data_IF_071814522362
#
_entry.id   IF_071814522362
#
_cell.length_a   1.000
_cell.length_b   1.000
_cell.length_c   1.000
_cell.angle_alpha   90.00
_cell.angle_beta   90.00
_cell.angle_gamma   90.00
#
_symmetry.space_group_name_H-M   'P 1'
#
loop_
_entity.id
_entity.type
_entity.pdbx_description
1 polymer ?
#
# COMPACT_ATOMS: atom_id res chain seq x y z
N UNK A 1 14.16 3.68 11.37
CA UNK A 1 13.24 2.90 11.14
C UNK A 1 14.48 1.80 11.29
N UNK A 2 13.76 0.78 12.03
CA UNK A 2 14.41 -0.87 11.72
C UNK A 2 14.06 -1.98 10.50
N UNK A 3 14.84 -2.22 9.46
CA UNK A 3 14.79 -2.54 8.31
C UNK A 3 14.25 -4.06 8.81
N UNK A 4 12.72 -4.39 8.40
CA UNK A 4 12.32 -5.93 8.58
C UNK A 4 13.16 -7.07 8.47
N UNK A 5 13.56 -7.72 9.13
CA UNK A 5 14.15 -9.16 8.84
C UNK A 5 13.26 -10.02 7.88
N UNK A 6 14.32 -10.08 6.68
CA UNK A 6 14.03 -11.11 5.54
C UNK A 6 13.16 -12.29 5.93
N UNK A 7 12.12 -12.94 5.81
CA UNK A 7 11.71 -14.02 5.94
C UNK A 7 12.32 -14.74 5.30
N UNK A 8 12.63 -16.27 6.44
CA UNK A 8 13.71 -17.51 5.39
C UNK A 8 12.59 -18.19 4.94
N UNK A 9 12.62 -18.77 3.69
CA UNK A 9 11.81 -19.85 3.05
C UNK A 9 11.73 -20.80 3.35
N UNK A 10 10.30 -21.37 3.04
CA UNK A 10 10.40 -22.77 3.81
C UNK A 10 11.75 -24.09 3.04
N UNK A 11 11.86 -24.01 1.70
CA UNK A 11 12.47 -24.60 1.77
C UNK A 11 14.27 -24.57 2.53
N UNK A 12 14.56 -23.45 2.25
CA UNK A 12 15.81 -23.34 3.28
C UNK A 12 15.59 -23.98 4.83
N UNK A 13 14.62 -23.22 5.25
CA UNK A 13 14.26 -23.84 6.40
C UNK A 13 14.34 -25.43 6.78
N UNK A 14 13.43 -26.29 5.66
CA UNK A 14 13.91 -27.87 5.24
C UNK A 14 14.85 -28.21 5.21
N UNK A 15 16.00 -27.63 4.66
CA UNK A 15 17.37 -28.38 4.81
C UNK A 15 17.86 -27.90 5.87
N UNK A 16 17.48 -27.12 7.27
CA UNK A 16 18.18 -26.68 8.46
C UNK A 16 17.33 -27.28 9.68
N UNK A 17 16.24 -27.55 9.50
CA UNK A 17 15.30 -28.62 10.44
C UNK A 17 15.66 -29.85 10.40
N UNK A 18 15.79 -30.91 11.35
CA UNK A 18 15.71 -32.63 11.50
C UNK A 18 14.76 -32.93 10.99
N UNK A 19 14.36 -33.85 10.14
CA UNK A 19 13.59 -34.60 9.72
C UNK A 19 12.03 -35.26 11.00
N UNK A 20 12.85 -35.70 11.99
CA UNK A 20 11.78 -35.58 12.80
C UNK A 20 11.36 -34.60 13.42
N UNK A 21 12.02 -33.39 13.71
CA UNK A 21 11.33 -32.38 14.18
C UNK A 21 10.41 -31.60 13.05
N UNK A 22 10.66 -31.99 11.72
CA UNK A 22 10.05 -31.12 10.38
C UNK A 22 8.24 -32.35 11.00
N UNK A 23 8.48 -33.77 10.96
CA UNK A 23 7.59 -34.13 11.14
C UNK A 23 6.50 -34.24 12.35
N UNK A 24 7.05 -33.86 13.93
CA UNK A 24 6.39 -33.18 14.89
C UNK A 24 5.75 -31.67 14.54
N UNK A 25 6.41 -30.71 13.96
CA UNK A 25 5.69 -29.72 13.70
C UNK A 25 4.59 -29.77 12.62
N UNK A 26 4.72 -30.75 11.95
CA UNK A 26 3.79 -30.74 10.69
C UNK A 26 2.70 -31.72 11.16
N UNK A 27 2.77 -32.49 12.38
CA UNK A 27 1.37 -32.74 13.47
C UNK A 27 0.85 -31.98 13.43
N UNK A 28 0.67 -30.49 14.24
CA UNK A 28 0.50 -29.45 14.49
C UNK A 28 0.11 -28.52 13.81
N UNK A 29 -0.37 -28.94 11.60
CA UNK A 29 -0.21 -28.30 11.03
C UNK A 29 -2.21 -27.14 11.23
N UNK A 30 -3.33 -28.52 11.51
CA UNK A 30 -4.19 -27.77 11.33
C UNK A 30 -4.66 -26.94 13.04
N UNK A 31 -3.96 -27.10 14.01
CA UNK A 31 -3.87 -26.37 14.86
C UNK A 31 -3.24 -24.96 14.82
N UNK A 32 -2.07 -25.07 13.97
CA UNK A 32 -1.29 -23.65 13.42
C UNK A 32 -2.25 -23.13 12.19
N UNK A 33 -3.04 -23.66 11.38
CA UNK A 33 -2.94 -22.57 10.42
C UNK A 33 -4.38 -22.13 10.93
N UNK A 34 -5.07 -23.06 11.65
CA UNK A 34 -6.85 -22.47 11.90
C UNK A 34 -6.58 -21.13 13.08
N UNK A 35 -5.39 -20.98 13.52
CA UNK A 35 -4.72 -19.96 14.53
C UNK A 35 -4.14 -18.73 13.53
N UNK A 36 -3.33 -19.03 12.65
CA UNK A 36 -2.92 -18.12 11.36
C UNK A 36 -3.08 -16.73 11.10
N UNK A 37 -3.42 -15.85 11.40
CA UNK A 37 -3.49 -14.48 11.26
C UNK A 37 -2.74 -14.08 9.86
N UNK A 38 -1.94 -14.70 9.62
CA UNK A 38 -0.91 -14.51 8.22
C UNK A 38 -0.24 -13.38 8.53
N UNK A 39 0.34 -13.91 9.40
CA UNK A 39 1.47 -12.53 10.33
C UNK A 39 2.95 -13.06 9.75
N UNK A 40 3.60 -11.20 9.48
CA UNK A 40 4.76 -11.44 8.89
C UNK A 40 5.46 -12.06 9.85
N UNK A 41 7.03 -12.90 9.11
CA UNK A 41 8.01 -13.07 9.93
C UNK A 41 8.85 -12.72 11.14
N UNK A 42 8.42 -10.61 10.80
CA UNK A 42 9.13 -9.95 11.74
C UNK A 42 8.38 -9.86 13.13
N UNK A 43 7.19 -9.70 12.94
CA UNK A 43 6.25 -10.15 14.15
C UNK A 43 5.86 -11.34 14.63
N UNK A 44 5.81 -12.42 13.59
CA UNK A 44 5.76 -13.72 14.42
C UNK A 44 6.87 -14.04 15.68
N UNK A 45 8.34 -13.96 15.01
CA UNK A 45 9.54 -13.91 16.11
C UNK A 45 9.36 -13.20 17.54
N UNK A 46 8.64 -12.06 17.43
CA UNK A 46 8.40 -10.85 18.47
C UNK A 46 7.71 -11.40 19.71
N UNK A 47 6.58 -12.94 19.02
CA UNK A 47 5.53 -13.47 20.29
C UNK A 47 6.28 -14.73 20.48
N UNK A 48 5.96 -15.58 21.44
CA UNK A 48 6.35 -16.58 22.00
C UNK A 48 5.65 -17.74 20.60
N UNK A 49 6.76 -18.65 20.52
CA UNK A 49 6.65 -20.18 19.99
C UNK A 49 5.83 -20.36 20.50
N UNK A 50 5.02 -22.04 19.43
CA UNK A 50 4.60 -22.83 19.92
C UNK A 50 5.07 -23.46 20.99
N UNK A 51 4.20 -24.12 22.09
CA UNK A 51 5.68 -24.93 23.03
C UNK A 51 5.74 -26.20 22.49
N UNK A 52 7.08 -26.59 22.73
CA UNK A 52 7.87 -27.31 22.29
C UNK A 52 8.58 -27.17 21.19
N UNK A 53 8.41 -26.33 20.54
CA UNK A 53 8.52 -25.96 18.48
C UNK A 53 9.79 -23.98 18.84
N UNK A 54 10.53 -24.14 18.03
CA UNK A 54 11.38 -22.75 17.39
C UNK A 54 10.00 -22.02 16.64
N UNK A 55 10.74 -20.96 16.83
CA UNK A 55 10.18 -20.16 15.80
C UNK A 55 10.03 -20.63 14.02
N UNK A 56 11.08 -21.17 13.43
CA UNK A 56 12.04 -21.50 12.37
C UNK A 56 10.75 -22.63 12.17
N UNK A 57 10.77 -23.47 13.34
CA UNK A 57 9.84 -24.98 12.93
C UNK A 57 8.50 -24.34 12.79
N UNK A 58 7.66 -23.65 13.88
CA UNK A 58 6.60 -23.11 12.93
C UNK A 58 6.43 -21.90 12.13
N UNK A 59 7.05 -21.59 11.74
CA UNK A 59 7.46 -20.74 10.39
C UNK A 59 7.35 -21.57 8.88
N UNK A 60 8.54 -22.32 9.44
CA UNK A 60 8.48 -23.93 8.16
C UNK A 60 6.86 -24.37 8.01
N UNK A 61 6.02 -24.43 8.90
CA UNK A 61 4.45 -25.12 8.58
C UNK A 61 3.98 -24.46 8.04
N UNK A 62 3.83 -22.49 8.63
CA UNK A 62 2.84 -21.59 7.56
C UNK A 62 3.36 -21.69 7.00
N UNK A 63 4.82 -21.15 6.59
CA UNK A 63 4.81 -21.07 4.84
C UNK A 63 4.72 -22.33 3.96
N UNK A 64 4.92 -23.56 4.30
CA UNK A 64 4.50 -24.83 3.32
C UNK A 64 3.31 -24.92 3.14
N UNK A 65 2.60 -24.55 4.06
CA UNK A 65 0.90 -24.77 3.72
C UNK A 65 0.37 -23.38 3.38
N UNK A 66 0.85 -22.38 3.94
CA UNK A 66 0.76 -21.36 2.19
C UNK A 66 1.21 -20.90 1.16
N UNK A 67 2.38 -21.94 1.07
CA UNK A 67 2.53 -22.11 -0.51
C UNK A 67 1.77 -22.62 -1.33
N UNK A 68 0.71 -23.76 -1.11
CA UNK A 68 0.24 -24.67 -1.83
C UNK A 68 -0.83 -23.87 -1.78
N UNK A 69 -1.43 -22.62 -1.44
CA UNK A 69 -2.26 -21.74 -1.63
C UNK A 69 -1.94 -20.67 -2.99
N UNK A 70 -0.69 -20.65 -3.60
CA UNK A 70 -0.11 -19.39 -4.41
C UNK A 70 -0.33 -19.32 -5.34
N UNK A 71 -1.17 -18.62 -5.94
CA UNK A 71 -1.32 -17.80 -7.14
C UNK A 71 -0.47 -17.17 -7.92
N UNK A 72 -0.16 -17.18 -9.42
CA UNK A 72 0.66 -16.50 -10.03
C UNK A 72 0.13 -15.37 -10.52
N UNK A 73 0.66 -13.99 -10.26
CA UNK A 73 0.13 -12.94 -11.17
C UNK A 73 1.37 -12.77 -12.45
N UNK A 74 0.90 -12.27 -13.75
CA UNK A 74 1.63 -12.57 -14.66
C UNK A 74 2.88 -11.49 -14.97
N UNK A 75 3.66 -10.89 -13.69
CA UNK A 75 5.02 -10.19 -13.37
C UNK A 75 5.76 -11.23 -12.58
N UNK A 76 6.87 -10.91 -13.24
CA UNK A 76 8.04 -11.09 -12.72
C UNK A 76 9.33 -10.37 -11.71
N UNK A 77 9.90 -10.20 -10.79
CA UNK A 77 11.34 -10.12 -10.29
C UNK A 77 12.09 -9.95 -11.38
N UNK A 78 13.60 -9.63 -11.22
CA UNK A 78 14.47 -9.51 -11.69
C UNK A 78 15.37 -10.28 -12.00
N UNK A 79 15.35 -11.39 -11.40
CA UNK A 79 15.53 -12.96 -11.31
C UNK A 79 14.78 -13.76 -11.76
N UNK A 80 13.75 -13.26 -12.79
CA UNK A 80 12.74 -14.42 -13.55
C UNK A 80 11.52 -15.18 -12.46
N UNK A 81 11.67 -14.82 -11.04
CA UNK A 81 10.76 -15.10 -9.97
C UNK A 81 9.04 -14.77 -9.98
N UNK A 82 8.40 -15.42 -10.35
CA UNK A 82 6.80 -14.74 -10.68
C UNK A 82 6.48 -14.40 -9.17
N UNK A 83 5.86 -13.04 -9.41
CA UNK A 83 5.28 -12.49 -7.67
C UNK A 83 3.91 -13.94 -7.66
N UNK A 84 3.51 -13.87 -7.01
CA UNK A 84 2.46 -15.00 -6.29
C UNK A 84 2.13 -13.87 -4.87
N UNK A 85 0.67 -14.66 -5.03
CA UNK A 85 -0.62 -14.21 -4.19
C UNK A 85 -1.01 -15.39 -3.17
N UNK A 86 -1.84 -14.74 -2.46
CA UNK A 86 -2.93 -16.07 -1.47
C UNK A 86 -3.79 -15.58 -0.97
N UNK A 87 -5.16 -16.16 -1.26
CA UNK A 87 -6.07 -16.19 -0.27
C UNK A 87 -6.11 -16.55 0.91
N UNK A 88 -5.59 -15.94 2.01
CA UNK A 88 -5.74 -16.60 3.50
C UNK A 88 -7.57 -16.49 3.90
N UNK A 89 -7.71 -17.60 4.61
CA UNK A 89 -9.13 -18.03 5.01
C UNK A 89 -9.55 -16.30 5.83
N UNK A 90 -8.86 -16.46 6.51
CA UNK A 90 -9.18 -14.56 6.75
C UNK A 90 -9.90 -13.66 6.43
N UNK A 91 -8.99 -13.54 5.24
CA UNK A 91 -9.38 -12.64 3.89
C UNK A 91 -10.53 -13.02 3.43
N UNK A 92 -10.90 -14.37 3.30
CA UNK A 92 -12.02 -14.95 2.42
C UNK A 92 -13.49 -14.25 3.58
N UNK A 93 -13.11 -14.47 4.88
CA UNK A 93 -13.98 -13.89 5.47
C UNK A 93 -14.62 -12.52 5.82
N UNK A 94 -13.53 -11.54 5.69
CA UNK A 94 -13.20 -9.85 5.39
C UNK A 94 -14.17 -9.86 3.78
N UNK A 95 -13.81 -10.19 2.77
CA UNK A 95 -14.30 -10.26 1.39
C UNK A 95 -15.74 -10.58 1.57
N UNK A 96 -15.88 -11.52 2.24
CA UNK A 96 -17.69 -11.57 2.47
C UNK A 96 -18.08 -10.73 3.44
N UNK A 97 -17.92 -10.17 4.12
CA UNK A 97 -18.26 -8.88 4.89
C UNK A 97 -17.98 -8.20 4.25
N UNK A 98 -17.38 -7.52 3.22
CA UNK A 98 -17.16 -6.37 2.43
C UNK A 98 -18.51 -6.41 1.87
N UNK A 99 -18.35 -7.55 1.11
CA UNK A 99 -19.81 -7.90 -0.18
C UNK A 99 -21.01 -8.02 0.63
N UNK A 100 -21.39 -8.43 1.57
CA UNK A 100 -22.42 -7.74 2.33
C UNK A 100 -22.70 -6.61 2.77
N UNK A 101 -22.00 -6.18 3.07
CA UNK A 101 -21.88 -4.47 3.61
C UNK A 101 -22.30 -4.13 2.53
N UNK A 102 -21.25 -3.79 1.06
CA UNK A 102 -21.95 -3.61 0.20
C UNK A 102 -23.25 -3.83 -0.54
N UNK A 103 -23.47 -5.22 -0.49
CA UNK A 103 -24.75 -5.68 -0.94
C UNK A 103 -25.80 -4.68 0.01
N UNK A 104 -26.05 -4.44 1.42
CA UNK A 104 -26.48 -3.70 1.86
C UNK A 104 -26.63 -2.01 1.64
N UNK A 105 -25.35 -1.56 1.56
CA UNK A 105 -24.78 -0.56 1.32
C UNK A 105 -24.71 0.56 0.17
N UNK A 106 -25.25 0.02 -0.90
CA UNK A 106 -25.91 0.36 -2.24
C UNK A 106 -27.50 0.76 -2.21
N UNK A 107 -27.91 0.87 -0.55
CA UNK A 107 -28.79 2.03 -0.26
C UNK A 107 -28.11 2.96 0.32
N UNK A 108 -27.42 4.30 -0.40
CA UNK A 108 -27.12 5.35 -0.11
C UNK A 108 -28.18 5.58 0.45
N UNK A 109 -27.77 6.82 1.63
CA UNK A 109 -28.72 7.14 2.41
C UNK A 109 -29.77 7.90 1.88
N UNK A 110 -31.11 7.79 1.88
CA UNK A 110 -32.02 8.22 0.79
C UNK A 110 -32.26 9.61 0.33
N UNK A 111 -31.36 10.22 1.10
CA UNK A 111 -31.24 11.88 1.14
C UNK A 111 -30.56 11.90 -0.17
N UNK A 112 -28.99 10.88 -1.06
CA UNK A 112 -28.13 10.83 -1.55
C UNK A 112 -28.36 10.51 -2.71
N UNK A 113 -29.83 9.81 -2.71
CA UNK A 113 -30.42 8.93 -3.97
C UNK A 113 -31.46 10.03 -4.74
N UNK A 114 -32.05 11.16 -3.86
CA UNK A 114 -32.95 12.18 -3.77
C UNK A 114 -32.54 13.26 -4.94
N UNK A 115 -31.38 13.45 -4.54
CA UNK A 115 -30.79 14.86 -5.02
C UNK A 115 -29.11 14.71 -5.71
N UNK A 116 -28.80 15.31 -6.60
CA UNK A 116 -27.75 15.08 -7.42
C UNK A 116 -27.30 16.03 -6.77
N UNK A 117 -27.29 17.34 -6.39
CA UNK A 117 -26.63 17.98 -5.55
C UNK A 117 -26.47 17.60 -4.15
N UNK A 118 -26.52 16.93 -3.52
CA UNK A 118 -26.51 16.20 -2.20
C UNK A 118 -25.25 15.28 -2.46
N UNK A 119 -25.39 14.78 -3.86
CA UNK A 119 -24.46 13.89 -4.24
C UNK A 119 -23.38 14.14 -4.18
N UNK A 120 -23.14 15.64 -5.23
CA UNK A 120 -22.00 16.49 -5.50
C UNK A 120 -21.40 17.16 -4.35
N UNK A 121 -22.17 17.34 -3.74
CA UNK A 121 -21.68 17.83 -2.14
C UNK A 121 -20.78 16.99 -1.22
N UNK A 122 -21.20 15.90 -1.51
CA UNK A 122 -21.29 14.68 -0.51
C UNK A 122 -19.64 14.14 -1.20
N UNK A 123 -19.35 14.19 -2.57
CA UNK A 123 -18.22 13.64 -3.24
C UNK A 123 -17.41 14.90 -2.75
N UNK A 124 -17.50 15.56 -3.18
CA UNK A 124 -16.15 17.09 -3.29
C UNK A 124 -15.83 17.27 -1.60
N UNK A 125 -16.40 16.91 -0.33
CA UNK A 125 -16.28 16.66 0.71
C UNK A 125 -15.77 15.73 1.13
N UNK A 126 -16.22 14.51 0.52
CA UNK A 126 -14.93 13.26 1.23
C UNK A 126 -13.40 13.51 0.10
N UNK A 127 -13.24 13.73 -0.66
CA UNK A 127 -12.35 14.66 -1.56
C UNK A 127 -11.30 15.55 -0.93
N UNK A 128 -12.19 16.30 -0.47
CA UNK A 128 -11.63 17.31 0.24
C UNK A 128 -10.84 16.60 1.39
N UNK A 129 -11.36 15.75 2.43
CA UNK A 129 -11.20 15.02 3.78
C UNK A 129 -9.70 13.81 3.21
N UNK A 130 -10.17 13.29 1.83
CA UNK A 130 -8.82 12.40 1.52
C UNK A 130 -7.56 13.13 1.10
N UNK A 131 -7.89 14.56 0.46
CA UNK A 131 -6.19 15.38 0.11
C UNK A 131 -5.95 16.05 1.16
N UNK A 132 -7.00 15.84 2.36
CA UNK A 132 -5.53 16.40 3.67
C UNK A 132 -5.30 15.51 4.28
N UNK A 133 -5.70 14.53 4.58
CA UNK A 133 -5.50 13.18 5.15
C UNK A 133 -4.41 12.71 4.74
N UNK A 134 -4.70 12.42 3.24
CA UNK A 134 -3.09 11.89 2.61
C UNK A 134 -1.72 12.66 2.57
N UNK A 135 -2.64 14.02 2.66
CA UNK A 135 -0.92 15.33 2.20
C UNK A 135 -0.37 15.32 3.73
N UNK A 136 -1.47 14.82 4.99
CA UNK A 136 -0.83 14.33 6.11
C UNK A 136 0.21 13.40 6.65
N UNK A 137 -0.50 12.13 6.27
CA UNK A 137 0.98 11.15 5.78
C UNK A 137 1.70 11.35 5.24
N UNK A 138 1.50 12.37 4.01
CA UNK A 138 3.35 12.47 3.31
C UNK A 138 3.72 13.64 4.06
N UNK A 139 3.48 14.47 5.27
CA UNK A 139 4.33 14.91 5.95
C UNK A 139 3.68 16.41 5.93
N UNK A 140 2.70 17.27 5.63
CA UNK A 140 1.97 18.64 5.09
C UNK A 140 1.36 18.49 6.42
N UNK A 141 2.09 19.83 7.49
CA UNK A 141 2.18 20.09 8.42
C UNK A 141 0.69 20.73 9.08
N UNK A 142 -0.13 21.31 7.97
CA UNK A 142 -1.42 22.09 7.54
C UNK A 142 -2.40 20.87 8.71
N UNK A 143 -2.95 22.01 9.54
CA UNK A 143 -3.67 21.43 10.57
C UNK A 143 -5.50 21.91 9.99
N UNK A 144 -6.20 20.46 10.22
CA UNK A 144 -7.52 20.00 9.50
C UNK A 144 -8.26 21.01 9.15
N UNK A 145 -8.57 22.17 10.26
CA UNK A 145 -9.47 23.00 10.55
C UNK A 145 -8.82 24.38 9.01
N UNK A 146 -7.54 24.55 9.30
CA UNK A 146 -6.99 25.79 7.93
C UNK A 146 -6.82 24.91 6.70
N UNK A 147 -6.63 23.79 6.43
CA UNK A 147 -6.73 23.20 5.33
C UNK A 147 -8.23 23.00 4.58
N UNK A 148 -9.50 22.65 5.59
CA UNK A 148 -10.40 22.70 5.07
C UNK A 148 -11.49 24.52 4.45
N UNK A 149 -11.15 25.24 5.63
CA UNK A 149 -11.10 26.52 5.26
C UNK A 149 -10.25 26.74 3.46
N UNK A 150 -9.27 26.88 3.43
CA UNK A 150 -8.68 26.58 2.28
C UNK A 150 -9.21 26.53 1.42
N UNK A 151 -9.37 25.11 1.04
CA UNK A 151 -9.86 24.39 0.04
C UNK A 151 -11.92 24.95 -0.07
N UNK A 152 -12.68 25.33 0.72
CA UNK A 152 -13.67 25.81 0.70
C UNK A 152 -13.60 27.41 0.25
N UNK A 153 -12.99 28.23 0.95
CA UNK A 153 -12.94 29.72 0.00
C UNK A 153 -12.22 29.84 -0.95
N UNK A 154 -11.21 28.69 -1.59
CA UNK A 154 -10.37 29.03 -2.32
C UNK A 154 -9.31 29.93 -2.47
N UNK A 155 -8.60 30.38 -1.45
CA UNK A 155 -7.99 31.11 -0.90
C UNK A 155 -6.74 30.51 -1.56
N UNK A 156 -5.34 31.26 -1.73
CA UNK A 156 -4.21 30.77 -2.25
C UNK A 156 -3.66 29.74 -0.99
N UNK A 157 -2.49 29.13 -1.46
CA UNK A 157 -1.97 28.68 0.12
C UNK A 157 -0.31 29.21 -0.20
N UNK A 158 -0.55 29.26 1.70
CA UNK A 158 0.35 29.92 2.14
C UNK A 158 1.91 29.71 2.77
N UNK A 159 1.88 27.86 2.31
CA UNK A 159 3.06 27.36 2.38
C UNK A 159 2.66 26.30 1.60
N UNK A 160 4.32 25.21 2.04
CA UNK A 160 4.55 24.06 1.27
C UNK A 160 3.76 23.17 1.40
N UNK A 161 2.89 22.86 2.74
CA UNK A 161 1.79 21.88 3.29
C UNK A 161 0.49 22.36 2.79
N UNK A 162 0.19 23.66 2.78
CA UNK A 162 -0.91 23.57 2.25
C UNK A 162 -1.46 23.51 0.57
N UNK A 163 0.13 23.84 0.01
CA UNK A 163 0.32 23.61 -1.51
C UNK A 163 0.19 22.37 -1.81
N UNK A 164 0.70 21.52 -1.17
CA UNK A 164 0.63 19.92 -0.95
C UNK A 164 -1.23 19.37 -1.28
N UNK A 165 -1.70 20.47 0.06
CA UNK A 165 -3.00 19.71 0.18
C UNK A 165 -4.03 19.96 -0.96
N UNK A 166 -3.44 21.65 -1.58
CA UNK A 166 -4.85 21.82 -2.67
C UNK A 166 -3.98 21.79 -4.00
N UNK A 167 -3.10 21.30 -4.42
CA UNK A 167 -2.14 20.13 -5.44
C UNK A 167 -3.06 18.70 -5.26
N UNK A 168 -3.15 17.83 -4.43
CA UNK A 168 -3.51 16.73 -3.80
C UNK A 168 -5.26 16.88 -4.20
N UNK A 169 -5.94 17.99 -3.77
CA UNK A 169 -7.62 18.28 -4.34
C UNK A 169 -7.90 18.18 -5.88
N UNK A 170 -7.23 19.25 -6.25
CA UNK A 170 -7.32 19.36 -7.64
C UNK A 170 -6.82 18.40 -8.73
N UNK A 171 -5.83 17.11 -8.25
CA UNK A 171 -5.71 16.15 -9.13
C UNK A 171 -6.37 15.32 -9.06
N UNK A 172 -7.35 15.22 -8.00
CA UNK A 172 -7.82 14.08 -7.39
C UNK A 172 -9.77 14.55 -8.22
N UNK A 173 -9.76 15.98 -8.07
CA UNK A 173 -10.61 16.16 -9.25
C UNK A 173 -10.42 15.98 -10.80
N UNK A 174 -9.32 16.25 -10.91
CA UNK A 174 -8.88 16.23 -12.57
C UNK A 174 -9.33 14.56 -13.15
N UNK A 175 -8.88 13.60 -11.63
CA UNK A 175 -8.48 12.30 -12.13
C UNK A 175 -10.68 11.87 -12.09
N UNK A 176 -11.27 12.15 -11.10
CA UNK A 176 -12.89 11.98 -11.29
C UNK A 176 -13.24 12.16 -12.75
N UNK A 177 -13.11 13.96 -12.95
CA UNK A 177 -13.70 14.20 -13.98
C UNK A 177 -13.18 13.87 -15.29
N UNK A 178 -11.96 13.11 -15.28
CA UNK A 178 -11.46 11.87 -16.53
C UNK A 178 -11.34 10.75 -16.20
N UNK A 179 -12.38 10.25 -15.61
CA UNK A 179 -12.17 8.99 -15.15
C UNK A 179 -12.15 7.48 -15.96
N UNK A 180 -12.68 8.01 -17.53
CA UNK A 180 -12.87 7.29 -18.70
C UNK A 180 -12.42 7.33 -19.38
N UNK A 181 -11.13 7.99 -19.01
CA UNK A 181 -10.08 8.25 -20.24
C UNK A 181 -8.59 6.64 -19.57
N UNK A 182 -8.29 6.56 -21.07
CA UNK A 182 -7.48 5.31 -20.80
C UNK A 182 -5.77 5.55 -19.99
N UNK A 183 -5.43 5.17 -18.76
CA UNK A 183 -4.22 5.58 -18.07
C UNK A 183 -3.32 5.40 -19.44
N UNK A 184 -2.22 6.54 -19.87
CA UNK A 184 -0.98 6.58 -20.28
C UNK A 184 0.07 7.21 -19.92
N UNK A 185 1.02 7.23 -20.34
CA UNK A 185 2.27 7.39 -19.73
C UNK A 185 1.80 9.49 -19.76
N UNK A 186 1.87 9.66 -20.77
CA UNK A 186 1.74 11.55 -20.87
C UNK A 186 0.33 12.07 -19.18
N UNK A 187 -1.12 10.83 -19.07
CA UNK A 187 -1.64 11.10 -17.98
C UNK A 187 -1.01 11.26 -16.57
N UNK A 188 -0.01 10.11 -16.62
CA UNK A 188 0.50 9.87 -15.60
C UNK A 188 1.70 10.72 -15.38
N UNK A 189 2.30 11.73 -16.12
CA UNK A 189 3.47 12.86 -15.91
C UNK A 189 2.32 14.13 -15.75
N UNK A 190 1.00 14.49 -16.98
CA UNK A 190 0.04 15.39 -16.11
C UNK A 190 0.06 14.91 -14.96
N UNK A 191 -0.55 14.36 -14.46
CA UNK A 191 -0.52 13.80 -12.86
C UNK A 191 0.04 14.58 -11.39
N UNK A 192 1.68 13.73 -12.43
CA UNK A 192 2.55 14.23 -11.58
C UNK A 192 3.21 15.62 -11.23
N UNK A 193 2.73 15.93 -12.58
CA UNK A 193 3.12 17.44 -12.49
C UNK A 193 1.91 18.35 -11.65
N UNK A 194 0.81 18.00 -12.15
CA UNK A 194 -0.07 18.95 -10.93
C UNK A 194 0.20 18.20 -9.32
N UNK A 195 0.21 17.19 -8.89
CA UNK A 195 0.30 16.65 -7.26
C UNK A 195 1.82 17.72 -6.99
N UNK A 196 2.93 17.81 -7.79
CA UNK A 196 4.02 18.45 -7.29
C UNK A 196 3.77 19.67 -7.23
N UNK A 197 3.49 20.30 -8.11
CA UNK A 197 3.58 21.64 -8.67
C UNK A 197 3.73 22.69 -7.38
N UNK A 198 5.40 23.39 -7.35
CA UNK A 198 5.65 24.25 -6.38
C UNK A 198 6.25 23.56 -5.08
N UNK A 199 5.91 22.18 -4.92
CA UNK A 199 6.29 21.45 -3.58
C UNK A 199 7.69 20.39 -4.02
N UNK A 200 8.51 19.99 -4.98
CA UNK A 200 9.33 19.53 -5.53
C UNK A 200 10.82 20.79 -5.20
N UNK A 201 11.83 20.04 -4.69
CA UNK A 201 12.90 20.72 -4.06
C UNK A 201 13.72 20.94 -5.69
N UNK A 202 13.52 20.10 -6.80
CA UNK A 202 13.66 20.16 -8.15
C UNK A 202 12.86 20.53 -8.82
N UNK A 203 12.20 21.72 -9.35
CA UNK A 203 10.80 21.77 -10.10
C UNK A 203 10.58 21.05 -11.42
N UNK A 204 12.07 21.08 -12.15
CA UNK A 204 11.78 20.56 -13.62
C UNK A 204 12.54 18.78 -13.82
N UNK A 205 11.79 18.35 -12.36
CA UNK A 205 11.87 16.93 -12.37
C UNK A 205 10.22 16.85 -12.10
N UNK A 206 9.16 17.54 -11.95
CA UNK A 206 7.92 17.62 -12.09
C UNK A 206 7.40 16.68 -13.59
N UNK A 207 6.42 15.98 -13.73
CA UNK A 207 5.60 15.71 -14.55
C UNK A 207 6.82 14.48 -16.40
N UNK A 208 8.34 14.29 -15.03
CA UNK A 208 8.62 13.31 -16.45
C UNK A 208 9.63 11.89 -15.38
N UNK A 209 10.25 11.21 -15.83
CA UNK A 209 11.33 10.35 -15.74
C UNK A 209 12.35 10.64 -14.98
N UNK A 210 12.77 9.94 -14.07
CA UNK A 210 14.28 10.80 -13.59
C UNK A 210 15.30 10.73 -14.42
N UNK A 211 16.64 11.02 -14.57
CA UNK A 211 17.33 11.56 -15.18
C UNK A 211 18.92 10.14 -14.51
N UNK A 212 19.51 10.00 -15.55
CA UNK A 212 20.68 8.70 -14.87
C UNK A 212 21.43 9.49 -14.24
N UNK A 213 21.80 10.60 -13.76
CA UNK A 213 22.72 11.50 -12.75
C UNK A 213 21.49 11.64 -11.60
N UNK A 214 20.44 11.78 -11.34
CA UNK A 214 19.37 11.67 -10.56
C UNK A 214 19.22 10.60 -9.69
N UNK A 215 20.54 10.61 -8.28
CA UNK A 215 20.35 9.75 -7.71
C UNK A 215 19.60 9.53 -6.49
N UNK A 216 18.05 9.09 -7.32
CA UNK A 216 17.04 8.25 -6.20
C UNK A 216 16.67 7.52 -5.54
N UNK A 217 17.10 7.06 -4.18
CA UNK A 217 16.55 6.11 -3.55
C UNK A 217 15.90 6.48 -2.83
N UNK A 218 15.32 4.91 -1.74
CA UNK A 218 14.70 5.08 -0.37
C UNK A 218 15.67 5.22 0.70
N UNK A 219 15.95 6.05 1.42
CA UNK A 219 17.03 5.83 2.94
C UNK A 219 16.33 6.33 3.83
N UNK A 220 16.50 6.30 5.21
CA UNK A 220 16.71 6.77 6.30
C UNK A 220 17.29 7.96 6.40
N UNK A 221 16.78 8.33 8.21
CA UNK A 221 17.46 10.02 7.97
C UNK A 221 18.78 9.41 8.51
N UNK A 222 19.28 8.14 8.82
CA UNK A 222 21.26 7.78 9.13
C UNK A 222 21.35 7.18 8.13
N UNK A 223 20.83 7.66 6.41
CA UNK A 223 21.62 6.77 5.74
C UNK A 223 21.28 5.46 5.32
N UNK A 224 20.88 4.60 5.76
CA UNK A 224 20.86 3.65 4.99
C UNK A 224 19.75 2.89 3.76
N UNK A 225 19.82 2.78 2.98
CA UNK A 225 19.14 2.56 1.77
C UNK A 225 18.71 1.26 2.09
N UNK A 226 17.35 1.61 1.84
CA UNK A 226 16.23 0.69 1.76
C UNK A 226 15.43 -0.31 0.54
N UNK A 227 15.94 0.88 -0.16
CA UNK A 227 15.47 0.60 -1.62
C UNK A 227 16.39 1.60 -3.17
N UNK A 228 16.72 0.83 -3.97
CA UNK A 228 17.61 1.46 -4.60
C UNK A 228 16.45 1.04 -6.43
N UNK A 229 15.86 2.27 -6.54
CA UNK A 229 15.26 2.15 -7.86
C UNK A 229 15.99 1.31 -8.82
N UNK A 230 15.80 1.11 -10.35
CA UNK A 230 16.21 0.57 -11.78
C UNK A 230 16.94 1.59 -12.67
N UNK A 231 17.63 1.63 -12.87
CA UNK A 231 18.88 2.41 -13.48
C UNK A 231 17.53 3.56 -14.73
N UNK A 232 17.88 4.79 -14.49
CA UNK A 232 16.67 5.33 -15.31
C UNK A 232 16.96 4.69 -16.90
N UNK A 233 18.02 4.29 -17.39
CA UNK A 233 18.04 3.84 -18.59
C UNK A 233 17.63 2.66 -18.79
N UNK A 234 16.56 1.98 -18.14
CA UNK A 234 15.83 1.31 -18.11
C UNK A 234 14.37 1.26 -17.99
N UNK A 235 13.55 2.58 -17.54
CA UNK A 235 12.82 3.27 -17.73
C UNK A 235 12.11 3.49 -19.26
N UNK A 236 11.34 3.56 -19.56
CA UNK A 236 10.47 3.32 -20.73
C UNK A 236 10.50 4.68 -21.45
#
# INVERSE_FOLDING_TARGET
MKIPQRPPTWRSLAKQIPEARRTAAYSHQREWMAKDRYQHWNDLRRRPAPEGFSHEEYWYVLKLFRSGGYRRIGLNDKSSHPFVFAQPNNLTELLHQIDRGLGLALGLPEALEKSSANRDHYVVNTLMEEAITSSQLEGAATTRPVAKEMLRTGRQPRDKSERMILNNFLTMQRIRDHRAEKLTPEIVFELHRRVTEGTLEEPDAAGRFRRADENIRVEDMEGNIFYEPPPAAELP
#
